data_IF_178382291318
#
_entry.id   IF_178382291318
#
_cell.length_a   1.000
_cell.length_b   1.000
_cell.length_c   1.000
_cell.angle_alpha   90.00
_cell.angle_beta   90.00
_cell.angle_gamma   90.00
#
_symmetry.space_group_name_H-M   'P 1'
#
loop_
_entity.id
_entity.type
_entity.pdbx_description
1 polymer ?
#
# COMPACT_ATOMS: atom_id res chain seq x y z
N UNK A 1 51.57 35.73 -65.60
CA UNK A 1 50.72 36.14 -64.08
C UNK A 1 50.17 34.93 -63.96
N UNK A 2 50.57 34.45 -62.87
CA UNK A 2 49.60 33.62 -62.10
C UNK A 2 49.38 33.93 -60.72
N UNK A 3 47.89 34.04 -60.39
CA UNK A 3 47.57 34.73 -59.21
C UNK A 3 47.91 33.20 -58.03
N UNK A 4 48.15 32.87 -57.33
CA UNK A 4 48.44 31.96 -56.40
C UNK A 4 46.88 32.78 -54.68
N UNK A 5 45.96 31.66 -54.84
CA UNK A 5 45.00 31.96 -53.94
C UNK A 5 45.24 30.71 -52.72
N UNK A 6 45.35 31.52 -51.53
CA UNK A 6 45.92 30.82 -49.95
C UNK A 6 44.82 30.81 -49.66
N UNK A 7 44.28 29.48 -49.43
CA UNK A 7 42.87 28.79 -48.93
C UNK A 7 43.50 28.54 -47.02
N UNK A 8 42.59 29.64 -46.60
CA UNK A 8 42.86 29.23 -45.09
C UNK A 8 41.69 28.43 -44.70
N UNK A 9 42.51 27.41 -44.25
CA UNK A 9 41.97 26.20 -43.45
C UNK A 9 41.26 26.72 -42.10
N UNK A 10 40.11 27.19 -42.17
CA UNK A 10 39.50 27.18 -40.63
C UNK A 10 39.21 26.02 -39.89
N UNK A 11 39.68 25.61 -39.06
CA UNK A 11 39.44 24.68 -37.96
C UNK A 11 38.64 24.67 -36.89
N UNK A 12 37.52 24.21 -36.99
CA UNK A 12 36.12 24.64 -36.13
C UNK A 12 36.20 23.66 -34.93
N UNK A 13 36.46 23.78 -33.58
CA UNK A 13 36.83 23.03 -32.63
C UNK A 13 35.19 22.64 -31.64
N UNK A 14 34.66 21.89 -32.77
CA UNK A 14 33.22 21.36 -31.74
C UNK A 14 33.24 21.21 -30.26
N UNK A 15 32.85 22.10 -29.65
CA UNK A 15 32.79 21.88 -27.94
C UNK A 15 31.86 20.53 -27.73
N UNK A 16 31.68 19.19 -27.50
CA UNK A 16 30.65 18.56 -27.18
C UNK A 16 30.75 19.18 -25.41
N UNK A 17 29.69 20.10 -25.00
CA UNK A 17 29.17 19.83 -24.03
C UNK A 17 28.08 19.20 -23.60
N UNK A 18 28.78 18.46 -22.48
CA UNK A 18 28.06 17.58 -21.63
C UNK A 18 27.31 17.89 -20.90
N UNK A 19 26.51 18.15 -21.30
CA UNK A 19 25.38 18.87 -20.61
C UNK A 19 24.26 17.59 -19.85
N UNK A 20 25.09 17.55 -18.22
CA UNK A 20 23.96 16.62 -17.57
C UNK A 20 22.90 17.06 -17.82
N UNK A 21 21.79 16.45 -18.26
CA UNK A 21 20.32 16.37 -18.37
C UNK A 21 20.00 16.22 -17.11
N UNK A 22 19.95 17.23 -15.96
CA UNK A 22 19.23 17.00 -14.70
C UNK A 22 17.73 16.10 -14.96
N UNK A 23 18.15 15.01 -15.01
CA UNK A 23 16.32 14.68 -15.28
C UNK A 23 15.56 15.29 -13.99
N UNK A 24 14.41 16.01 -14.93
CA UNK A 24 13.38 16.68 -14.16
C UNK A 24 12.38 15.51 -13.68
N UNK A 25 12.34 15.36 -12.44
CA UNK A 25 11.41 14.09 -11.37
C UNK A 25 10.34 14.94 -12.26
N UNK A 26 9.85 14.02 -12.79
CA UNK A 26 8.92 13.43 -13.14
C UNK A 26 7.51 12.24 -11.78
N UNK A 27 6.83 13.32 -11.07
CA UNK A 27 6.41 12.20 -10.05
C UNK A 27 6.26 11.00 -10.37
N UNK A 28 6.55 9.91 -10.39
CA UNK A 28 6.34 8.66 -10.15
C UNK A 28 4.49 8.72 -9.90
N UNK A 29 3.76 7.75 -10.46
CA UNK A 29 2.62 6.92 -9.56
C UNK A 29 2.83 6.41 -8.57
N UNK A 30 1.51 6.75 -7.91
CA UNK A 30 1.83 5.57 -6.81
C UNK A 30 0.88 4.36 -7.38
N UNK A 31 0.73 3.13 -6.96
CA UNK A 31 0.79 1.52 -7.20
C UNK A 31 0.48 0.90 -6.16
N UNK A 32 -0.51 0.13 -6.60
CA UNK A 32 -0.51 -1.21 -5.31
C UNK A 32 -1.06 -2.00 -6.11
N UNK A 33 -0.50 -3.28 -5.80
CA UNK A 33 -0.51 -4.53 -5.97
C UNK A 33 -1.20 -5.35 -5.24
N UNK A 34 -2.10 -5.70 -5.24
CA UNK A 34 -3.15 -6.76 -4.19
C UNK A 34 -2.46 -8.30 -4.41
N UNK A 35 -1.39 -8.85 -3.51
CA UNK A 35 -0.96 -10.27 -3.60
C UNK A 35 -1.76 -11.20 -3.60
N UNK A 36 -2.50 -10.87 -2.98
CA UNK A 36 -4.06 -11.72 -2.31
C UNK A 36 -4.17 -12.10 -0.76
N UNK A 37 -5.23 -12.66 -0.65
CA UNK A 37 -5.45 -12.86 1.01
C UNK A 37 -5.77 -11.32 1.51
N UNK A 38 -4.47 -11.43 2.66
CA UNK A 38 -4.39 -10.23 3.81
C UNK A 38 -3.15 -9.55 2.90
N UNK A 39 -2.28 -9.68 1.81
CA UNK A 39 -1.31 -9.08 1.45
C UNK A 39 -1.08 -8.01 0.38
N UNK A 40 -0.62 -6.80 0.84
CA UNK A 40 -0.61 -5.56 -0.26
C UNK A 40 1.36 -5.03 -0.67
N UNK A 41 1.37 -4.45 -1.65
CA UNK A 41 2.56 -3.90 -1.97
C UNK A 41 1.84 -2.49 -2.39
N UNK A 42 2.58 -1.32 -1.90
CA UNK A 42 2.57 -0.37 -2.30
C UNK A 42 4.06 0.33 -3.10
N UNK A 43 3.69 0.69 -4.45
CA UNK A 43 5.19 1.40 -4.60
C UNK A 43 4.79 3.17 -4.91
N UNK A 44 5.37 4.26 -3.95
CA UNK A 44 5.10 5.06 -4.16
C UNK A 44 5.24 6.34 -5.37
N UNK A 45 5.05 7.28 -5.49
CA UNK A 45 5.67 8.00 -6.61
C UNK A 45 7.32 8.29 -6.76
N UNK A 46 7.95 8.03 -5.24
CA UNK A 46 9.30 8.52 -5.18
C UNK A 46 10.01 7.19 -5.45
N UNK A 47 9.09 6.05 -5.54
CA UNK A 47 10.08 4.56 -6.07
C UNK A 47 10.27 3.77 -4.49
N UNK A 48 9.40 4.37 -3.46
CA UNK A 48 9.75 4.00 -2.03
C UNK A 48 8.37 2.32 -2.19
N UNK A 49 9.34 1.37 -1.27
CA UNK A 49 8.20 0.09 -1.40
C UNK A 49 7.49 0.09 -0.05
N UNK A 50 6.05 -0.60 0.56
CA UNK A 50 5.85 -0.69 1.44
C UNK A 50 5.25 -1.66 0.78
N UNK A 51 5.41 -2.89 1.64
CA UNK A 51 4.64 -4.35 1.98
C UNK A 51 3.23 -4.46 3.58
N UNK A 52 2.73 -4.45 3.13
CA UNK A 52 1.52 -4.94 4.40
C UNK A 52 1.42 -6.29 4.43
N UNK A 53 1.48 -6.96 5.68
CA UNK A 53 1.09 -8.32 6.10
C UNK A 53 1.51 -9.34 4.88
N UNK A 54 3.07 -9.42 4.99
CA UNK A 54 3.64 -10.03 3.68
C UNK A 54 3.01 -11.87 3.88
N UNK A 55 2.38 -12.29 3.36
CA UNK A 55 2.27 -14.13 3.22
C UNK A 55 1.76 -14.17 1.81
N UNK A 56 0.57 -14.22 1.34
CA UNK A 56 0.32 -14.64 -0.12
C UNK A 56 0.75 -14.15 -1.35
N UNK A 57 0.63 -14.81 -2.18
CA UNK A 57 0.71 -14.04 -3.69
C UNK A 57 2.69 -14.46 -3.97
N UNK A 58 2.74 -13.56 -4.77
CA UNK A 58 4.20 -13.31 -5.70
C UNK A 58 4.01 -11.42 -5.05
N UNK A 59 5.06 -11.55 -6.05
CA UNK A 59 5.84 -9.69 -6.22
C UNK A 59 6.50 -9.02 -4.66
N UNK A 60 7.24 -10.19 -4.13
CA UNK A 60 8.35 -9.95 -2.79
C UNK A 60 9.61 -9.79 -3.42
N UNK A 61 9.73 -8.95 -4.22
CA UNK A 61 11.24 -9.23 -5.88
C UNK A 61 11.55 -7.65 -5.27
N UNK A 62 10.37 -6.62 -5.15
CA UNK A 62 11.18 -4.92 -4.95
C UNK A 62 11.52 -5.16 -3.49
N UNK A 63 12.88 -4.40 -3.46
CA UNK A 63 13.49 -4.02 -2.08
C UNK A 63 12.77 -3.04 -0.96
N UNK A 64 12.41 -3.72 -0.03
CA UNK A 64 11.61 -3.10 0.75
C UNK A 64 12.11 -1.57 1.56
N UNK A 65 10.99 -0.32 1.57
CA UNK A 65 11.88 0.84 2.73
C UNK A 65 10.76 0.39 3.71
N UNK A 66 9.43 -0.02 3.94
CA UNK A 66 8.77 -0.49 4.95
C UNK A 66 7.85 -1.78 4.84
N UNK A 67 7.99 -2.28 5.71
CA UNK A 67 6.84 -3.61 6.24
C UNK A 67 6.24 -3.44 7.82
N UNK A 68 5.02 -3.24 7.12
CA UNK A 68 3.47 -3.70 7.99
C UNK A 68 3.01 -4.54 8.66
N UNK A 69 2.91 -4.81 9.56
CA UNK A 69 1.99 -5.95 9.56
C UNK A 69 0.91 -5.96 10.67
N UNK A 70 -0.02 -6.33 10.67
CA UNK A 70 -1.55 -5.67 11.24
C UNK A 70 -1.61 -6.92 12.94
N UNK A 71 -1.51 -7.76 12.74
CA UNK A 71 -1.28 -8.88 13.71
C UNK A 71 -0.34 -10.04 13.79
N UNK A 72 -0.56 -11.01 14.88
CA UNK A 72 0.22 -11.92 14.90
C UNK A 72 -0.15 -13.13 14.33
N UNK A 73 -0.82 -13.82 13.38
CA UNK A 73 -1.58 -14.34 13.33
C UNK A 73 -0.61 -14.95 11.57
N UNK A 74 -0.12 -16.54 11.31
CA UNK A 74 1.07 -17.04 10.42
C UNK A 74 0.83 -16.39 8.95
N UNK A 75 -0.75 -16.15 8.86
CA UNK A 75 -0.75 -15.88 7.49
C UNK A 75 -1.25 -14.18 7.14
N UNK A 76 -0.43 -13.43 8.30
CA UNK A 76 0.10 -12.48 8.05
C UNK A 76 1.42 -11.50 8.47
N UNK A 77 2.52 -12.64 8.80
CA UNK A 77 3.65 -12.53 9.28
C UNK A 77 4.95 -12.54 8.61
N UNK A 78 4.96 -13.47 6.83
CA UNK A 78 5.72 -13.87 6.80
C UNK A 78 6.87 -13.13 5.75
N UNK A 79 7.31 -12.26 7.01
CA UNK A 79 8.00 -11.04 6.74
C UNK A 79 9.20 -11.40 6.05
N UNK A 80 9.75 -12.74 6.23
CA UNK A 80 11.17 -13.64 5.49
C UNK A 80 11.03 -13.39 4.15
N UNK A 81 10.00 -13.65 3.65
CA UNK A 81 9.32 -13.54 2.42
C UNK A 81 10.30 -12.48 1.41
N UNK A 82 10.29 -11.70 1.61
CA UNK A 82 11.30 -10.23 1.63
C UNK A 82 12.49 -10.09 1.60
N UNK A 83 13.06 -11.00 0.85
CA UNK A 83 14.65 -10.96 1.06
C UNK A 83 15.34 -10.02 0.64
N UNK A 84 15.07 -8.55 -0.06
CA UNK A 84 15.34 -7.83 -0.51
C UNK A 84 14.67 -6.23 0.19
N UNK A 85 15.71 -5.52 1.23
CA UNK A 85 15.70 -4.58 1.82
C UNK A 85 16.38 -3.50 1.84
N UNK A 86 15.68 -2.18 1.77
CA UNK A 86 17.06 -0.86 1.23
C UNK A 86 17.68 -0.78 2.61
N UNK A 87 18.34 -0.15 2.52
CA UNK A 87 19.08 0.59 4.55
C UNK A 87 17.63 1.55 4.55
N UNK A 88 18.01 1.35 6.15
CA UNK A 88 17.30 1.82 6.79
C UNK A 88 15.36 1.72 6.69
N UNK A 89 15.63 0.22 5.78
CA UNK A 89 14.06 -0.58 6.20
C UNK A 89 13.62 -0.60 7.15
N UNK A 90 12.27 0.16 7.70
CA UNK A 90 11.50 -0.25 8.98
C UNK A 90 10.63 -1.34 8.84
N UNK A 91 10.45 -2.08 9.85
CA UNK A 91 9.26 -3.19 10.07
C UNK A 91 8.45 -2.84 11.29
N UNK A 92 7.63 -2.50 11.06
CA UNK A 92 6.42 -1.97 12.25
C UNK A 92 5.22 -2.61 12.46
N UNK A 93 4.95 -3.41 13.54
CA UNK A 93 4.21 -4.57 13.51
C UNK A 93 3.10 -3.92 14.59
N UNK A 94 1.84 -4.94 14.93
CA UNK A 94 0.99 -4.39 15.91
C UNK A 94 1.87 -3.97 17.48
N UNK A 95 2.83 -4.38 17.48
CA UNK A 95 3.47 -4.56 18.58
C UNK A 95 4.26 -3.38 19.03
N UNK A 96 5.05 -2.37 18.19
CA UNK A 96 5.20 -1.42 17.61
C UNK A 96 4.59 -0.52 17.44
N UNK A 97 3.06 -0.37 17.50
CA UNK A 97 2.17 0.16 16.75
C UNK A 97 1.15 0.43 17.92
N UNK A 98 0.61 -0.18 18.31
CA UNK A 98 -0.22 -0.43 19.57
C UNK A 98 0.40 -0.74 21.19
N UNK A 99 0.73 0.30 21.42
CA UNK A 99 1.83 0.62 22.65
C UNK A 99 0.79 0.80 24.20
N UNK A 100 0.49 0.28 24.80
CA UNK A 100 -0.31 0.65 26.39
C UNK A 100 -1.34 0.95 25.97
N UNK A 101 -1.86 0.34 24.79
CA UNK A 101 -3.61 1.09 24.19
C UNK A 101 -3.58 2.47 23.61
N UNK A 102 -2.55 2.96 23.49
CA UNK A 102 -2.12 4.02 22.37
C UNK A 102 -1.67 3.60 20.81
N UNK A 103 -2.46 3.98 20.32
CA UNK A 103 -2.31 3.83 18.88
C UNK A 103 -1.31 4.57 18.27
N UNK A 104 -0.22 4.11 17.80
CA UNK A 104 0.97 5.35 17.15
C UNK A 104 1.00 5.32 15.79
N UNK A 105 1.52 6.58 15.79
CA UNK A 105 1.86 7.52 13.87
C UNK A 105 3.42 7.26 13.67
N UNK A 106 3.52 6.68 12.65
CA UNK A 106 5.08 7.09 12.10
C UNK A 106 4.66 7.73 10.84
N UNK A 107 5.69 8.97 10.87
CA UNK A 107 6.01 9.72 9.75
C UNK A 107 7.61 9.32 9.76
N UNK A 108 7.25 9.38 8.05
CA UNK A 108 8.49 8.71 7.37
C UNK A 108 8.67 9.43 5.94
N UNK A 109 9.86 10.03 5.19
CA UNK A 109 10.66 10.91 4.34
C UNK A 109 9.10 10.86 3.40
N UNK A 110 8.25 9.78 3.22
CA UNK A 110 7.50 9.24 2.06
C UNK A 110 6.54 9.07 2.24
N UNK A 111 5.97 8.23 3.43
CA UNK A 111 4.38 8.37 4.14
C UNK A 111 4.45 8.72 5.39
N UNK A 112 3.14 8.93 6.02
CA UNK A 112 2.91 9.02 7.13
C UNK A 112 2.18 8.07 7.31
N UNK A 113 1.89 6.75 8.14
CA UNK A 113 1.47 5.74 8.85
C UNK A 113 1.07 5.87 9.95
N UNK A 114 -0.47 5.53 9.79
CA UNK A 114 -1.36 5.39 11.26
C UNK A 114 -1.79 4.15 11.59
N UNK A 115 -1.31 3.82 12.69
CA UNK A 115 -2.32 2.37 13.69
C UNK A 115 -3.66 2.68 14.00
N UNK A 116 -4.54 2.45 13.39
CA UNK A 116 -5.57 2.50 14.03
C UNK A 116 -6.47 1.48 14.58
N UNK A 117 -7.80 1.11 15.17
CA UNK A 117 -8.34 0.07 15.49
C UNK A 117 -8.73 -1.03 14.83
N UNK A 118 -8.45 -2.63 15.02
CA UNK A 118 -8.65 -3.55 14.32
C UNK A 118 -9.42 -4.61 15.08
N UNK A 119 -9.36 -6.01 14.92
CA UNK A 119 -10.03 -6.87 15.94
C UNK A 119 -11.54 -6.99 16.31
N UNK A 120 -11.64 -6.70 17.25
CA UNK A 120 -12.67 -6.65 18.21
C UNK A 120 -13.62 -7.71 17.62
N UNK A 121 -13.30 -9.18 17.61
CA UNK A 121 -13.91 -10.36 17.18
C UNK A 121 -13.35 -11.31 18.45
N UNK A 122 -13.86 -12.64 18.43
CA UNK A 122 -13.23 -13.65 19.15
C UNK A 122 -12.24 -14.37 18.70
N UNK A 123 -11.38 -14.01 17.53
CA UNK A 123 -10.57 -14.95 16.91
C UNK A 123 -9.30 -13.60 16.90
N UNK A 124 -9.76 -12.25 17.23
CA UNK A 124 -8.53 -10.92 16.84
C UNK A 124 -8.44 -10.21 17.99
N UNK A 125 -8.04 -10.14 18.52
CA UNK A 125 -8.13 -9.08 20.11
C UNK A 125 -7.84 -7.86 19.74
N UNK A 126 -8.27 -6.63 19.99
CA UNK A 126 -8.81 -5.16 19.22
C UNK A 126 -7.38 -4.88 20.36
N UNK A 127 -6.37 -5.22 21.24
CA UNK A 127 -5.65 -4.95 22.09
C UNK A 127 -4.11 -5.49 21.09
N UNK A 128 -4.55 -6.37 20.12
CA UNK A 128 -3.24 -7.33 19.48
C UNK A 128 -3.47 -6.92 17.90
N UNK A 129 -4.24 -6.14 17.63
CA UNK A 129 -4.08 -5.97 16.29
C UNK A 129 -4.54 -4.27 16.05
N UNK A 130 -3.83 -3.98 14.84
CA UNK A 130 -4.13 -2.49 14.31
C UNK A 130 -4.29 -2.94 12.51
N UNK A 131 -4.96 -2.13 11.82
CA UNK A 131 -5.48 -2.01 11.00
C UNK A 131 -4.25 -0.58 10.62
N UNK A 132 -4.02 -0.69 9.41
CA UNK A 132 -3.27 0.47 8.79
C UNK A 132 -3.32 2.03 7.82
N UNK A 133 -3.85 3.21 8.35
CA UNK A 133 -3.77 4.38 7.30
C UNK A 133 -3.06 4.77 6.92
N UNK A 134 -2.20 4.39 5.78
CA UNK A 134 -1.15 4.89 5.22
C UNK A 134 -0.81 6.37 4.12
N UNK A 135 -0.94 7.19 4.41
CA UNK A 135 -0.87 8.98 3.65
C UNK A 135 0.56 8.62 3.08
N UNK A 136 0.34 9.11 1.48
CA UNK A 136 1.35 8.54 0.99
C UNK A 136 1.86 10.26 0.11
N UNK A 137 2.82 10.89 -0.75
CA UNK A 137 2.86 11.83 -1.10
C UNK A 137 1.72 12.67 -1.67
N UNK A 138 1.74 13.58 -2.05
CA UNK A 138 0.38 14.44 -2.34
C UNK A 138 -1.06 13.79 -1.72
N UNK A 139 -1.11 13.39 -0.54
CA UNK A 139 -1.90 12.96 0.48
C UNK A 139 -2.71 12.08 -0.29
N UNK A 140 -2.46 10.71 -1.21
CA UNK A 140 -2.98 9.66 -1.29
C UNK A 140 -3.40 9.23 -0.34
N UNK A 141 -4.34 8.16 0.24
CA UNK A 141 -4.58 7.36 1.35
C UNK A 141 -4.83 6.15 0.95
N UNK A 142 -4.26 5.44 1.90
CA UNK A 142 -4.46 3.75 1.82
C UNK A 142 -5.32 3.43 3.33
N UNK A 143 -6.41 2.44 3.35
CA UNK A 143 -6.51 2.28 4.59
C UNK A 143 -6.73 0.22 4.38
N UNK A 144 -5.86 -0.24 5.11
CA UNK A 144 -5.69 -1.73 5.07
C UNK A 144 -6.24 -2.07 6.69
N UNK A 145 -7.88 -2.70 6.48
CA UNK A 145 -8.21 -2.83 7.69
C UNK A 145 -7.40 -3.92 8.67
N UNK A 146 -7.14 -4.92 8.28
CA UNK A 146 -6.86 -6.16 8.88
C UNK A 146 -7.22 -7.23 9.16
N UNK A 147 -7.08 -7.89 9.85
CA UNK A 147 -8.24 -8.91 10.79
C UNK A 147 -9.02 -8.68 11.33
N UNK A 148 -10.31 -8.28 11.13
CA UNK A 148 -11.00 -7.57 12.65
C UNK A 148 -13.04 -7.66 12.34
N UNK A 149 -13.46 -7.56 13.28
CA UNK A 149 -14.85 -6.67 12.90
C UNK A 149 -15.12 -5.47 13.26
N UNK A 150 -16.40 -4.46 13.16
CA UNK A 150 -16.21 -3.64 13.26
C UNK A 150 -16.21 -2.67 14.85
N UNK A 151 -15.19 -1.62 14.70
CA UNK A 151 -14.73 -1.02 15.59
C UNK A 151 -15.09 0.45 15.76
N UNK A 152 -15.24 1.29 16.73
CA UNK A 152 -15.90 2.25 16.97
C UNK A 152 -15.02 3.16 16.19
N UNK A 153 -13.75 3.11 15.69
CA UNK A 153 -12.62 3.83 15.14
C UNK A 153 -13.64 4.13 13.44
N UNK A 154 -13.93 3.03 13.36
CA UNK A 154 -14.45 3.27 11.98
C UNK A 154 -15.44 4.22 11.79
N UNK A 155 -16.01 4.66 12.28
CA UNK A 155 -17.06 5.80 12.25
C UNK A 155 -16.39 6.96 11.92
N UNK A 156 -15.11 7.20 12.95
CA UNK A 156 -14.33 8.26 12.96
C UNK A 156 -13.32 8.32 11.30
N UNK A 157 -13.14 7.32 10.50
CA UNK A 157 -12.33 7.50 9.14
C UNK A 157 -13.14 7.87 8.07
N UNK A 158 -14.06 8.19 8.50
CA UNK A 158 -14.58 8.79 7.44
C UNK A 158 -14.63 10.32 7.02
N UNK A 159 -14.52 10.92 8.08
CA UNK A 159 -13.96 12.05 8.02
C UNK A 159 -12.31 12.56 7.46
N UNK A 160 -11.47 11.13 7.49
CA UNK A 160 -10.08 11.15 6.65
C UNK A 160 -10.00 11.39 5.38
N UNK A 161 -11.44 11.27 4.39
CA UNK A 161 -11.35 11.44 3.16
C UNK A 161 -10.57 10.40 2.53
N UNK A 162 -10.99 8.89 3.01
CA UNK A 162 -9.78 7.83 2.91
C UNK A 162 -9.93 7.81 1.18
N UNK A 163 -8.63 7.89 0.55
CA UNK A 163 -9.39 7.09 -1.34
C UNK A 163 -9.25 5.52 -1.72
N UNK A 164 -8.41 4.77 -0.99
CA UNK A 164 -8.88 3.41 -1.08
C UNK A 164 -8.44 2.70 0.21
N UNK A 165 -9.83 2.00 0.25
CA UNK A 165 -9.69 1.01 1.69
C UNK A 165 -10.39 -0.73 1.49
N UNK A 166 -9.48 -1.46 1.93
CA UNK A 166 -9.58 -2.49 1.71
C UNK A 166 -10.37 -3.68 3.31
N UNK A 167 -11.35 -4.10 2.77
CA UNK A 167 -12.24 -4.72 3.66
C UNK A 167 -12.20 -6.09 4.21
N UNK A 168 -11.37 -6.63 5.18
CA UNK A 168 -11.96 -8.33 5.54
C UNK A 168 -13.59 -8.63 4.98
N UNK A 169 -13.60 -9.78 4.60
CA UNK A 169 -14.93 -10.62 4.40
C UNK A 169 -15.08 -12.04 4.46
N UNK A 170 -14.19 -12.68 5.10
CA UNK A 170 -13.76 -14.10 5.25
C UNK A 170 -15.57 -14.90 5.80
N UNK A 171 -16.18 -13.85 6.69
CA UNK A 171 -16.89 -14.51 7.66
C UNK A 171 -17.06 -15.41 8.22
N UNK A 172 -15.75 -16.22 8.63
CA UNK A 172 -15.56 -17.54 9.42
C UNK A 172 -14.45 -16.82 10.61
N UNK A 173 -13.43 -16.11 10.82
CA UNK A 173 -12.49 -15.60 11.32
C UNK A 173 -12.98 -14.09 11.54
N UNK A 174 -13.62 -13.24 10.80
CA UNK A 174 -13.48 -12.37 11.00
C UNK A 174 -15.17 -11.87 10.18
N UNK A 175 -14.96 -9.81 9.72
CA UNK A 175 -16.28 -9.74 9.19
C UNK A 175 -16.87 -11.04 8.08
N UNK A 176 -18.39 -11.02 8.65
CA UNK A 176 -19.37 -11.47 7.21
C UNK A 176 -19.24 -10.58 6.20
N UNK A 177 -20.19 -10.74 4.87
CA UNK A 177 -19.96 -9.79 3.73
C UNK A 177 -20.90 -8.83 4.38
N UNK A 178 -22.07 -8.67 5.24
CA UNK A 178 -22.87 -7.91 5.21
C UNK A 178 -22.26 -6.84 6.53
N UNK A 179 -21.36 -7.26 7.64
CA UNK A 179 -20.81 -6.50 8.55
C UNK A 179 -19.61 -5.60 7.52
N UNK A 180 -19.19 -6.44 6.55
CA UNK A 180 -18.14 -5.63 6.25
C UNK A 180 -18.67 -4.20 4.83
N UNK A 181 -19.87 -4.70 4.09
CA UNK A 181 -20.60 -4.08 3.46
C UNK A 181 -21.11 -2.92 4.51
N UNK A 182 -21.16 -3.21 5.68
CA UNK A 182 -21.72 -1.76 6.62
C UNK A 182 -20.42 -0.77 6.89
N UNK A 183 -19.45 -1.55 7.32
CA UNK A 183 -18.23 -0.83 7.58
C UNK A 183 -17.46 0.04 6.76
N UNK A 184 -17.65 -0.37 5.34
CA UNK A 184 -17.83 0.05 4.16
C UNK A 184 -18.01 1.85 3.63
N UNK A 185 -19.73 1.20 4.22
CA UNK A 185 -20.24 2.89 3.86
C UNK A 185 -19.76 3.30 5.54
N UNK A 186 -19.99 3.04 6.51
CA UNK A 186 -19.33 3.86 8.01
C UNK A 186 -18.01 4.82 7.40
N UNK A 187 -16.91 4.08 6.83
CA UNK A 187 -15.63 4.78 6.35
C UNK A 187 -15.55 5.58 4.97
N UNK A 188 -16.97 5.04 4.60
CA UNK A 188 -16.93 5.98 3.16
C UNK A 188 -16.00 6.58 2.26
N UNK A 189 -14.96 5.24 2.14
CA UNK A 189 -13.55 5.57 1.02
C UNK A 189 -14.17 5.85 0.14
N UNK A 190 -13.22 6.45 -0.91
CA UNK A 190 -13.36 7.07 -2.39
C UNK A 190 -13.43 5.38 -3.14
N UNK A 191 -13.07 4.60 -2.85
CA UNK A 191 -12.59 3.11 -3.20
C UNK A 191 -12.73 2.45 -2.41
N UNK A 192 -13.65 1.25 -2.12
CA UNK A 192 -13.57 0.26 -1.29
C UNK A 192 -13.38 -1.04 -2.03
N UNK A 193 -12.56 -2.01 -1.33
CA UNK A 193 -12.30 -2.74 -2.11
C UNK A 193 -12.25 -4.41 -1.05
N UNK A 194 -13.22 -5.06 -1.66
CA UNK A 194 -12.82 -6.42 -0.84
C UNK A 194 -11.49 -7.25 -0.80
N UNK A 195 -11.06 -7.79 -0.12
CA UNK A 195 -9.93 -8.53 0.38
C UNK A 195 -10.48 -9.40 1.32
N UNK A 196 -9.14 -10.88 1.45
CA UNK A 196 -9.08 -11.43 2.34
C UNK A 196 -10.77 -12.27 2.69
N UNK A 197 -11.21 -12.90 1.21
CA UNK A 197 -12.59 -12.80 1.34
C UNK A 197 -12.75 -14.48 1.61
N UNK A 198 -11.82 -15.22 1.41
CA UNK A 198 -12.31 -17.13 1.64
C UNK A 198 -11.02 -17.57 2.53
N UNK A 199 -10.64 -18.05 3.58
CA UNK A 199 -9.55 -19.08 3.99
C UNK A 199 -8.74 -19.61 2.87
N UNK A 200 -7.53 -19.63 3.20
CA UNK A 200 -6.23 -20.71 2.01
C UNK A 200 -6.66 -20.17 0.58
N UNK A 201 -7.72 -19.10 0.15
CA UNK A 201 -7.19 -18.61 -1.48
C UNK A 201 -6.81 -17.07 -1.49
N UNK A 202 -6.51 -16.97 -2.55
CA UNK A 202 -5.61 -15.66 -2.86
C UNK A 202 -7.16 -14.77 -3.35
N UNK A 203 -8.00 -14.82 -3.90
CA UNK A 203 -8.85 -14.09 -4.51
C UNK A 203 -10.12 -15.29 -4.43
N UNK A 204 -11.25 -14.85 -4.77
CA UNK A 204 -12.66 -15.15 -5.27
C UNK A 204 -13.68 -14.43 -6.01
N UNK A 205 -13.76 -14.11 -7.07
CA UNK A 205 -14.39 -13.63 -7.77
C UNK A 205 -15.89 -13.40 -6.97
N UNK A 206 -16.10 -14.50 -6.87
CA UNK A 206 -17.83 -14.44 -6.69
C UNK A 206 -18.08 -13.65 -5.38
N UNK A 207 -17.10 -13.93 -4.33
CA UNK A 207 -17.03 -13.31 -3.37
C UNK A 207 -17.12 -12.22 -3.06
N UNK A 208 -16.33 -11.41 -4.13
CA UNK A 208 -15.82 -10.10 -4.59
C UNK A 208 -16.89 -9.88 -5.15
N UNK A 209 -17.31 -10.10 -5.88
CA UNK A 209 -19.21 -9.34 -6.38
C UNK A 209 -20.18 -9.14 -5.39
N UNK A 210 -20.14 -10.30 -4.44
CA UNK A 210 -21.30 -9.73 -3.16
C UNK A 210 -21.05 -8.46 -2.74
N UNK A 211 -19.89 -7.90 -2.34
CA UNK A 211 -19.68 -6.70 -1.64
C UNK A 211 -20.58 -5.56 -2.25
N UNK A 212 -21.77 -5.59 -2.47
CA UNK A 212 -22.27 -4.36 -2.67
C UNK A 212 -22.34 -2.89 -2.26
N UNK A 213 -21.45 -2.42 -2.45
CA UNK A 213 -21.61 -0.72 -2.19
C UNK A 213 -21.36 0.32 -3.23
N UNK A 214 -21.39 1.21 -3.38
CA UNK A 214 -21.70 2.18 -4.50
C UNK A 214 -20.36 2.04 -4.98
N UNK A 215 -19.09 2.37 -4.22
CA UNK A 215 -17.78 2.32 -4.44
C UNK A 215 -17.03 1.38 -4.48
N UNK A 216 -17.83 0.38 -4.83
CA UNK A 216 -16.89 -1.46 -4.84
C UNK A 216 -15.74 -1.10 -5.94
N UNK A 217 -14.78 -1.07 -5.73
CA UNK A 217 -13.82 -1.65 -6.67
C UNK A 217 -13.12 -2.73 -6.37
N UNK A 218 -12.98 -4.18 -7.53
CA UNK A 218 -12.50 -5.47 -7.45
C UNK A 218 -11.02 -5.15 -8.08
N UNK A 219 -10.38 -5.93 -7.25
CA UNK A 219 -8.63 -6.08 -8.12
C UNK A 219 -8.51 -7.44 -7.42
N UNK A 220 -8.27 -7.84 -8.37
CA UNK A 220 -7.65 -9.42 -8.39
C UNK A 220 -6.38 -9.75 -7.67
N UNK A 221 -6.58 -10.98 -7.04
CA UNK A 221 -4.93 -11.21 -6.71
C UNK A 221 -4.06 -11.08 -7.87
N UNK A 222 -2.75 -10.55 -7.71
CA UNK A 222 -1.68 -10.26 -9.24
C UNK A 222 -2.11 -9.02 -9.64
N UNK A 223 -3.02 -8.40 -9.23
CA UNK A 223 -2.97 -7.38 -10.58
C UNK A 223 -2.67 -5.74 -9.80
N UNK A 224 -2.13 -5.11 -10.18
CA UNK A 224 -1.33 -3.88 -9.74
C UNK A 224 -2.30 -2.58 -10.56
N UNK A 225 -2.51 -2.01 -9.49
CA UNK A 225 -3.64 -0.72 -9.85
C UNK A 225 -2.76 0.47 -9.76
N UNK A 226 -2.92 1.59 -10.73
CA UNK A 226 -2.44 3.15 -10.70
C UNK A 226 -3.78 3.33 -9.19
N UNK A 227 -2.88 4.29 -8.46
CA UNK A 227 -3.57 4.86 -7.20
C UNK A 227 -3.68 6.57 -7.33
N UNK A 228 -5.31 7.31 -7.96
CA UNK A 228 -5.67 8.12 -8.42
C UNK A 228 -6.80 9.17 -7.16
#
# INVERSE_FOLDING_TARGET
MKRTVCGILSLSLLLLGCGSALAEGGQGEHRLLYQGHGSLRIVTAEGKVIYVDPYAGEGYDLPADLILVTHGHQDHTAVKKIKNRNDGCQVSTWKEALVKGEYKTFDLDFATVEAVQAGNNRNHNIKECVGWVITLSGGMTVYATGDTSTTEQMAELAERNIDYAFFVCDGIYNMDMDEAIACAKLVNAKHSIPYHMVPGKLFDQKRAEQFDVPNRLIVPAGEEIVLE
#
